data_IF_971040390890
#
_entry.id   IF_971040390890
#
_cell.length_a   1.000
_cell.length_b   1.000
_cell.length_c   1.000
_cell.angle_alpha   90.00
_cell.angle_beta   90.00
_cell.angle_gamma   90.00
#
_symmetry.space_group_name_H-M   'P 1'
#
loop_
_entity.id
_entity.type
_entity.pdbx_description
1 polymer ?
#
# COMPACT_ATOMS: atom_id res chain seq x y z
N UNK A 1 6.28 -1.39 23.77
CA UNK A 1 5.11 -2.31 23.86
C UNK A 1 4.38 -1.95 22.79
N UNK A 2 3.21 -3.23 22.59
CA UNK A 2 2.52 -3.88 21.57
C UNK A 2 0.85 -3.43 21.61
N UNK A 3 0.83 -3.16 20.59
CA UNK A 3 -0.84 -2.66 20.69
C UNK A 3 -2.19 -3.45 19.94
N UNK A 4 -2.90 -3.14 19.60
CA UNK A 4 -3.84 -3.67 18.79
C UNK A 4 -4.21 -2.64 18.12
N UNK A 5 -4.01 -3.16 16.80
CA UNK A 5 -4.12 -1.63 15.90
C UNK A 5 -5.32 -2.24 14.94
N UNK A 6 -5.67 -1.63 14.21
CA UNK A 6 -6.72 -1.77 12.92
C UNK A 6 -6.05 -0.71 11.94
N UNK A 7 -6.05 -1.15 10.94
CA UNK A 7 -6.13 -0.77 9.58
C UNK A 7 -7.56 -1.01 9.03
N UNK A 8 -7.85 0.28 8.34
CA UNK A 8 -8.87 0.11 7.05
C UNK A 8 -8.50 0.67 5.84
N UNK A 9 -8.27 -0.80 4.91
CA UNK A 9 -7.83 -0.61 3.51
C UNK A 9 -8.44 -0.29 2.71
N UNK A 10 -7.93 -0.33 1.91
CA UNK A 10 -9.05 -0.13 -0.15
C UNK A 10 -9.94 -1.27 -0.32
N UNK A 11 -10.76 -1.22 -0.49
CA UNK A 11 -11.59 -2.35 -1.26
C UNK A 11 -11.20 -2.30 -2.77
N UNK A 12 -10.16 -1.92 -3.30
CA UNK A 12 -10.11 -2.05 -5.01
C UNK A 12 -9.28 -3.34 -5.58
N UNK A 13 -8.55 -3.92 -3.95
CA UNK A 13 -8.40 -5.60 -4.33
C UNK A 13 -8.21 -6.62 -3.09
N UNK A 14 -8.20 -7.50 -3.24
CA UNK A 14 -8.81 -8.59 -1.65
C UNK A 14 -7.22 -8.85 -1.08
N UNK A 15 -6.23 -8.81 -1.89
CA UNK A 15 -5.15 -9.02 -1.15
C UNK A 15 -4.06 -7.98 -1.32
N UNK A 16 -3.55 -7.22 -1.84
CA UNK A 16 -2.93 -5.97 -2.53
C UNK A 16 -2.93 -5.13 -0.82
N UNK A 17 -3.56 -4.70 -0.42
CA UNK A 17 -3.89 -3.38 0.55
C UNK A 17 -3.35 -3.98 1.83
N UNK A 18 -3.74 -5.21 2.07
CA UNK A 18 -3.11 -5.98 3.48
C UNK A 18 -1.75 -6.27 3.15
N UNK A 19 -1.52 -6.76 1.93
CA UNK A 19 0.19 -7.00 1.73
C UNK A 19 0.73 -5.43 1.64
N UNK A 20 0.26 -4.56 1.30
CA UNK A 20 1.30 -3.42 1.23
C UNK A 20 1.52 -3.06 2.92
N UNK A 21 0.53 -3.19 3.39
CA UNK A 21 0.77 -2.95 5.27
C UNK A 21 2.01 -3.30 5.35
N UNK A 22 1.25 -4.61 5.81
CA UNK A 22 2.77 -5.91 6.05
C UNK A 22 4.42 -5.31 5.69
N UNK A 23 4.49 -5.35 4.79
CA UNK A 23 6.03 -5.16 3.51
C UNK A 23 6.03 -4.01 4.40
N UNK A 24 5.46 -3.00 4.70
CA UNK A 24 5.70 -1.17 4.65
C UNK A 24 6.32 -1.63 6.73
N UNK A 25 5.46 -2.55 7.19
CA UNK A 25 6.37 -2.79 8.46
C UNK A 25 7.49 -4.30 8.81
N UNK A 26 7.73 -4.74 7.86
CA UNK A 26 8.21 -5.28 7.04
C UNK A 26 9.82 -4.84 7.15
N UNK A 27 9.77 -3.76 6.09
CA UNK A 27 10.75 -2.25 5.54
C UNK A 27 11.14 -1.59 7.19
N UNK A 28 10.22 -1.79 7.77
CA UNK A 28 10.46 -0.45 8.86
C UNK A 28 10.94 -1.55 9.98
N UNK A 29 11.28 -2.88 9.98
CA UNK A 29 12.18 -3.61 10.78
C UNK A 29 11.24 -4.21 11.97
N UNK A 30 10.06 -3.46 11.81
CA UNK A 30 9.02 -3.70 13.12
C UNK A 30 8.48 -5.14 13.29
N UNK A 31 7.97 -5.86 14.07
CA UNK A 31 7.62 -7.02 14.17
C UNK A 31 5.54 -7.03 14.33
N UNK A 32 4.87 -7.77 14.24
CA UNK A 32 3.76 -7.89 14.26
C UNK A 32 3.07 -9.16 14.51
N UNK A 33 1.72 -9.39 14.71
CA UNK A 33 1.43 -10.31 14.85
C UNK A 33 -0.33 -10.21 13.91
N UNK A 34 -0.59 -11.17 12.91
CA UNK A 34 -1.77 -10.75 12.43
C UNK A 34 -2.95 -11.08 13.56
N UNK A 35 -3.94 -10.55 13.63
CA UNK A 35 -4.98 -11.11 14.66
C UNK A 35 -5.99 -11.08 13.80
N UNK A 36 -6.05 -10.07 12.77
CA UNK A 36 -7.55 -10.63 11.80
C UNK A 36 -7.44 -9.85 10.21
N UNK A 37 -7.65 -10.59 9.31
CA UNK A 37 -7.90 -10.30 8.33
C UNK A 37 -9.05 -10.39 7.85
N UNK A 38 -10.06 -9.16 6.92
CA UNK A 38 -11.39 -9.15 6.01
C UNK A 38 -11.23 -8.36 5.46
N UNK A 39 -11.79 -8.41 3.96
CA UNK A 39 -12.50 -7.34 3.57
C UNK A 39 -12.53 -5.92 4.20
N UNK A 40 -11.16 -4.88 3.15
CA UNK A 40 -11.13 -3.74 3.96
C UNK A 40 -10.73 -3.94 5.15
N UNK A 41 -10.24 -4.80 5.90
CA UNK A 41 -10.16 -4.70 7.55
C UNK A 41 -8.67 -5.34 7.76
N UNK A 42 -7.62 -4.98 8.58
CA UNK A 42 -6.72 -6.07 8.75
C UNK A 42 -6.51 -5.17 10.18
N UNK A 43 -6.66 -6.27 11.45
CA UNK A 43 -6.16 -6.02 13.00
C UNK A 43 -4.73 -6.51 12.66
N UNK A 44 -4.09 -6.05 13.54
CA UNK A 44 -2.83 -6.48 13.97
C UNK A 44 -2.13 -6.05 15.61
N UNK A 45 -1.25 -6.76 15.98
CA UNK A 45 -0.27 -6.67 17.18
C UNK A 45 0.67 -6.06 17.04
N UNK A 46 0.99 -4.95 17.11
CA UNK A 46 2.19 -4.42 16.76
C UNK A 46 2.26 -3.30 17.32
N UNK A 47 3.77 -2.51 17.03
CA UNK A 47 4.04 -1.22 17.83
C UNK A 47 3.75 0.11 17.61
N UNK A 48 3.04 0.71 18.48
CA UNK A 48 2.09 2.33 18.31
C UNK A 48 2.67 2.91 16.80
N UNK A 49 4.04 3.04 16.72
CA UNK A 49 4.60 3.89 15.14
C UNK A 49 4.24 3.13 14.50
N UNK A 50 4.12 1.60 14.35
CA UNK A 50 3.21 1.22 12.94
C UNK A 50 2.00 2.13 12.32
N UNK A 51 1.50 2.78 13.18
CA UNK A 51 0.39 3.96 12.43
C UNK A 51 1.06 4.66 11.75
N UNK A 52 1.96 5.33 12.33
CA UNK A 52 2.58 6.90 11.53
C UNK A 52 3.63 6.28 10.43
N UNK A 53 3.99 4.96 10.35
CA UNK A 53 4.91 4.30 9.15
C UNK A 53 4.19 4.12 8.10
N UNK A 54 2.80 3.16 8.42
CA UNK A 54 2.13 3.15 7.59
C UNK A 54 1.26 3.94 6.66
N UNK A 55 0.73 4.90 7.35
CA UNK A 55 0.02 6.28 6.91
C UNK A 55 0.95 7.49 6.04
N UNK A 56 2.26 7.40 6.32
CA UNK A 56 2.65 7.74 6.01
C UNK A 56 3.52 7.16 4.45
N UNK A 57 3.47 6.00 4.15
CA UNK A 57 4.40 5.22 3.19
C UNK A 57 2.92 4.67 2.34
N UNK A 58 1.99 4.31 3.02
CA UNK A 58 1.10 3.30 2.45
C UNK A 58 0.10 4.05 1.28
N UNK A 59 -0.18 3.42 0.12
CA UNK A 59 -0.84 3.91 -1.09
C UNK A 59 -2.47 3.13 -0.83
N UNK A 60 -2.76 2.35 -0.06
CA UNK A 60 -3.86 1.33 0.01
C UNK A 60 -4.81 1.47 1.38
N UNK A 61 -3.95 2.17 2.50
CA UNK A 61 -4.51 2.22 3.83
C UNK A 61 -4.92 3.53 3.58
N UNK A 62 -6.49 3.47 3.97
CA UNK A 62 -7.66 4.66 3.77
C UNK A 62 -7.90 5.36 5.65
N UNK A 63 -7.35 4.73 6.47
CA UNK A 63 -7.86 4.96 7.83
C UNK A 63 -6.99 3.67 8.52
N UNK A 64 -6.36 4.13 10.26
CA UNK A 64 -6.16 3.54 10.99
C UNK A 64 -5.95 3.90 12.29
N UNK A 65 -5.83 2.96 13.21
CA UNK A 65 -6.04 3.38 15.21
C UNK A 65 -5.50 2.26 15.68
N UNK A 66 -5.89 2.61 16.87
CA UNK A 66 -5.86 1.85 18.44
C UNK A 66 -7.51 1.12 17.93
N UNK A 67 -7.59 0.27 18.42
CA UNK A 67 -8.93 -0.97 18.46
C UNK A 67 -8.88 -1.10 20.13
N UNK A 68 -9.61 -0.53 20.44
CA UNK A 68 -10.39 -1.00 21.81
C UNK A 68 -11.21 -1.96 22.05
N UNK A 69 -12.22 -2.53 20.87
CA UNK A 69 -11.97 -3.79 21.14
C UNK A 69 -13.07 -4.57 19.73
N UNK A 70 -13.09 -5.41 19.95
CA UNK A 70 -13.70 -6.15 18.43
C UNK A 70 -15.30 -7.11 19.37
N UNK A 71 -15.91 -7.26 18.09
CA UNK A 71 -17.51 -8.00 18.63
C UNK A 71 -18.54 -8.27 17.24
N UNK A 72 -19.04 -9.14 17.19
CA UNK A 72 -20.26 -9.18 16.80
C UNK A 72 -20.91 -8.45 16.15
N UNK A 73 -21.20 -7.93 14.90
CA UNK A 73 -21.96 -6.23 14.25
C UNK A 73 -23.36 -6.95 14.66
N UNK A 74 -23.78 -7.06 15.40
CA UNK A 74 -24.81 -6.78 16.31
C UNK A 74 -25.11 -5.65 17.38
N UNK A 75 -26.25 -4.95 17.43
CA UNK A 75 -26.72 -3.89 18.18
C UNK A 75 -26.05 -4.08 19.45
N UNK A 76 -26.71 -4.84 19.92
CA UNK A 76 -26.76 -5.08 21.58
C UNK A 76 -25.39 -5.76 21.81
N UNK A 77 -24.70 -6.25 21.18
CA UNK A 77 -23.35 -6.82 21.10
C UNK A 77 -22.71 -5.53 21.25
N UNK A 78 -22.74 -4.72 19.91
CA UNK A 78 -22.15 -3.59 20.15
C UNK A 78 -22.26 -2.50 21.20
N UNK A 79 -23.29 -2.51 21.73
CA UNK A 79 -23.47 -0.95 22.66
C UNK A 79 -23.31 -1.54 24.10
N UNK A 80 -23.10 -3.15 24.20
CA UNK A 80 -22.78 -3.77 25.75
C UNK A 80 -20.93 -3.56 25.53
N UNK A 81 -20.41 -3.45 24.70
CA UNK A 81 -19.17 -3.63 24.40
C UNK A 81 -18.67 -1.98 24.68
N UNK A 82 -19.55 -1.33 24.34
CA UNK A 82 -19.68 0.64 24.63
C UNK A 82 -19.87 0.87 25.95
N UNK A 83 -20.46 0.17 26.58
CA UNK A 83 -20.56 0.08 27.89
C UNK A 83 -19.56 0.08 28.92
N UNK A 84 -19.07 -1.14 28.78
CA UNK A 84 -18.03 -2.00 29.39
C UNK A 84 -16.26 -0.84 29.13
N UNK A 85 -16.75 -0.15 28.24
CA UNK A 85 -15.07 0.48 27.38
C UNK A 85 -15.36 1.72 28.70
N UNK A 86 -14.18 2.00 29.07
CA UNK A 86 -13.53 3.35 30.12
C UNK A 86 -13.46 4.24 29.26
N UNK A 87 -14.58 4.98 29.02
CA UNK A 87 -13.81 6.37 27.70
C UNK A 87 -13.08 7.65 28.09
N UNK A 88 -13.28 7.95 29.88
CA UNK A 88 -13.24 8.42 30.68
C UNK A 88 -11.16 8.44 30.32
N UNK A 89 -11.11 7.53 30.15
CA UNK A 89 -9.31 7.29 30.13
C UNK A 89 -9.23 7.18 28.88
N UNK A 90 -9.98 7.12 28.05
CA UNK A 90 -9.43 7.16 26.84
C UNK A 90 -9.83 8.25 25.42
N UNK A 91 -10.62 9.41 26.37
CA UNK A 91 -10.93 11.01 26.08
C UNK A 91 -10.21 11.75 26.75
N UNK A 92 -9.61 11.53 28.14
CA UNK A 92 -8.61 12.39 28.80
C UNK A 92 -9.72 13.25 29.45
N UNK A 93 -10.91 13.76 29.53
CA UNK A 93 -11.75 14.06 30.27
C UNK A 93 -12.71 15.36 29.15
N UNK A 94 -12.06 16.39 29.11
CA UNK A 94 -12.79 17.65 28.52
C UNK A 94 -12.20 17.75 26.24
N UNK A 95 -12.20 16.67 25.81
CA UNK A 95 -12.04 16.75 24.23
C UNK A 95 -13.17 16.78 24.13
N UNK A 96 -12.85 16.95 22.85
CA UNK A 96 -14.28 16.81 21.75
C UNK A 96 -13.76 15.46 20.88
N UNK A 97 -15.28 14.83 20.46
CA UNK A 97 -15.17 13.88 19.82
C UNK A 97 -16.63 13.54 18.77
N UNK A 98 -15.91 12.65 17.65
CA UNK A 98 -17.03 12.01 16.26
C UNK A 98 -17.08 10.69 16.63
N UNK A 99 -18.23 10.11 15.96
CA UNK A 99 -18.25 8.53 16.19
C UNK A 99 -18.16 8.82 14.36
N UNK A 100 -17.36 7.45 13.50
CA UNK A 100 -17.59 7.46 12.59
C UNK A 100 -18.04 6.00 12.34
N UNK A 101 -18.66 5.33 11.42
CA UNK A 101 -18.81 3.92 10.86
C UNK A 101 -18.72 3.90 9.53
N UNK A 102 -17.68 3.19 9.25
CA UNK A 102 -17.42 2.40 7.75
C UNK A 102 -17.63 0.79 7.51
N UNK A 103 -18.66 0.90 6.64
CA UNK A 103 -19.03 -0.28 5.97
C UNK A 103 -18.21 -1.03 5.10
N UNK A 104 -17.95 -2.14 5.44
CA UNK A 104 -17.17 -2.92 4.50
C UNK A 104 -18.19 -4.07 4.15
N UNK A 105 -17.75 -4.93 2.74
CA UNK A 105 -18.83 -6.23 2.52
C UNK A 105 -19.56 -7.21 3.36
N UNK A 106 -20.59 -7.59 3.21
CA UNK A 106 -20.83 -8.75 4.17
C UNK A 106 -21.48 -7.73 5.35
N UNK A 107 -21.91 -6.81 5.60
CA UNK A 107 -22.62 -6.08 6.58
C UNK A 107 -23.91 -6.59 6.61
N UNK A 108 -24.91 -6.84 7.76
CA UNK A 108 -25.99 -6.65 7.67
C UNK A 108 -26.74 -5.05 7.64
N UNK A 109 -27.93 -5.42 6.51
CA UNK A 109 -28.75 -4.31 5.91
C UNK A 109 -29.11 -3.49 7.11
N UNK A 110 -29.37 -3.82 8.35
CA UNK A 110 -30.03 -3.76 9.32
C UNK A 110 -29.31 -2.37 10.47
N UNK A 111 -28.57 -2.35 9.92
CA UNK A 111 -27.61 -1.82 11.24
C UNK A 111 -27.09 -0.71 10.06
N UNK A 112 -27.98 0.71 10.08
CA UNK A 112 -27.46 1.87 9.81
C UNK A 112 -26.21 2.22 10.25
N UNK A 113 -25.20 3.28 9.48
CA UNK A 113 -24.36 3.37 10.13
C UNK A 113 -24.52 4.95 10.73
N UNK A 114 -25.75 6.07 10.46
CA UNK A 114 -25.57 6.93 11.22
C UNK A 114 -26.39 6.76 12.52
N UNK A 115 -28.08 5.76 12.71
CA UNK A 115 -28.00 5.54 13.77
C UNK A 115 -27.00 4.50 15.19
N UNK A 116 -25.78 4.26 14.27
CA UNK A 116 -24.59 3.40 15.30
C UNK A 116 -24.40 4.94 15.67
N UNK A 117 -23.46 5.54 15.01
CA UNK A 117 -22.89 6.67 14.99
C UNK A 117 -23.32 7.56 16.27
N UNK A 118 -25.16 8.14 16.25
CA UNK A 118 -25.73 8.44 17.16
C UNK A 118 -25.49 7.46 18.63
N UNK A 119 -26.13 6.22 18.97
CA UNK A 119 -26.13 5.56 19.53
C UNK A 119 -24.86 5.47 20.64
N UNK A 120 -24.04 5.29 19.73
CA UNK A 120 -22.59 5.29 20.38
C UNK A 120 -22.34 6.54 20.82
N UNK A 121 -22.71 7.58 20.13
CA UNK A 121 -22.10 8.63 20.73
C UNK A 121 -22.90 9.14 22.08
N UNK A 122 -24.06 8.96 22.10
CA UNK A 122 -24.95 9.00 23.34
C UNK A 122 -24.65 7.98 24.35
N UNK A 123 -24.07 7.31 23.96
CA UNK A 123 -23.75 6.10 25.57
C UNK A 123 -21.71 6.24 25.93
N UNK A 124 -21.18 7.03 25.02
CA UNK A 124 -19.81 7.60 25.42
C UNK A 124 -20.24 8.87 25.90
N UNK A 125 -21.15 10.17 25.38
CA UNK A 125 -21.62 10.91 26.52
C UNK A 125 -21.90 10.87 27.64
N UNK A 126 -22.64 9.47 27.67
CA UNK A 126 -23.28 9.07 29.54
C UNK A 126 -21.98 8.84 30.38
N UNK A 127 -20.80 8.24 29.54
CA UNK A 127 -19.88 7.46 30.52
C UNK A 127 -18.59 8.77 31.05
N UNK A 128 -19.06 9.91 30.03
CA UNK A 128 -17.77 10.40 30.12
C UNK A 128 -18.27 11.72 30.36
N UNK A 129 -19.41 12.33 31.09
CA UNK A 129 -19.83 13.55 31.43
C UNK A 129 -19.43 14.96 31.30
N UNK A 130 -18.13 15.24 30.85
CA UNK A 130 -17.45 16.15 30.86
C UNK A 130 -16.44 16.51 28.82
N UNK A 131 -17.43 15.60 27.82
CA UNK A 131 -16.90 15.25 26.66
C UNK A 131 -18.18 15.88 26.06
N UNK A 132 -17.93 16.72 24.32
CA UNK A 132 -18.70 16.97 24.20
C UNK A 132 -18.37 16.73 22.32
N UNK A 133 -20.11 16.50 21.65
CA UNK A 133 -19.37 16.18 20.41
C UNK A 133 -19.46 17.11 19.52
N UNK A 134 -18.43 17.18 18.47
CA UNK A 134 -18.03 17.96 17.32
C UNK A 134 -18.14 17.41 16.38
N UNK A 135 -18.64 17.41 15.66
CA UNK A 135 -18.84 17.01 13.46
C UNK A 135 -18.02 17.33 12.90
N UNK A 136 -17.60 18.31 13.31
CA UNK A 136 -16.72 19.36 12.06
C UNK A 136 -14.97 18.89 12.27
N UNK A 137 -14.83 19.24 13.62
CA UNK A 137 -13.20 19.36 14.13
C UNK A 137 -13.31 18.77 15.30
N UNK A 138 -13.38 17.27 15.25
CA UNK A 138 -13.05 16.77 16.42
C UNK A 138 -11.74 16.86 16.97
N UNK A 139 -11.17 16.62 18.26
CA UNK A 139 -10.09 16.19 18.93
C UNK A 139 -10.15 14.89 18.91
N UNK A 140 -10.65 14.32 18.75
CA UNK A 140 -10.86 12.65 19.03
C UNK A 140 -11.97 12.11 17.43
N UNK A 141 -11.29 11.49 16.86
CA UNK A 141 -12.64 10.34 16.31
C UNK A 141 -12.35 8.94 16.43
N UNK A 142 -13.54 8.38 17.06
CA UNK A 142 -13.72 6.80 17.32
C UNK A 142 -14.03 6.40 15.79
N UNK A 143 -13.46 5.50 15.19
CA UNK A 143 -14.04 4.71 14.08
C UNK A 143 -14.44 3.14 14.36
N UNK A 144 -15.50 3.02 13.90
CA UNK A 144 -16.85 1.78 13.86
C UNK A 144 -16.42 1.35 12.58
N UNK A 145 -15.73 0.23 12.81
CA UNK A 145 -15.45 -0.64 11.07
C UNK A 145 -16.88 -1.86 11.18
N UNK A 146 -17.61 -2.23 10.24
CA UNK A 146 -18.36 -3.07 9.86
C UNK A 146 -18.08 -3.84 9.30
N UNK A 147 -17.50 -5.12 9.07
CA UNK A 147 -17.10 -6.50 7.85
C UNK A 147 -16.96 -7.62 8.33
N UNK A 148 -17.90 -8.09 7.25
CA UNK A 148 -18.29 -9.48 7.40
C UNK A 148 -18.81 -9.74 8.67
N UNK A 149 -20.03 -9.86 9.53
CA UNK A 149 -21.02 -9.68 10.13
C UNK A 149 -19.82 -9.03 11.69
N UNK A 150 -18.53 -8.43 11.51
CA UNK A 150 -18.10 -8.36 12.96
C UNK A 150 -17.95 -6.91 12.89
N UNK A 151 -17.70 -6.32 14.22
CA UNK A 151 -17.44 -5.00 14.54
C UNK A 151 -16.17 -4.40 15.04
N UNK A 152 -15.25 -3.81 14.49
CA UNK A 152 -14.31 -3.49 15.61
C UNK A 152 -14.14 -1.96 15.09
N UNK A 153 -14.07 -1.38 16.65
CA UNK A 153 -13.99 -0.02 17.43
C UNK A 153 -12.61 0.90 17.75
N UNK A 154 -12.43 1.71 17.57
CA UNK A 154 -10.87 2.23 17.97
C UNK A 154 -11.06 3.76 17.41
N UNK A 155 -9.91 4.25 17.98
CA UNK A 155 -9.51 5.58 18.10
C UNK A 155 -8.69 5.48 16.93
N UNK A 156 -9.27 6.37 16.18
CA UNK A 156 -8.75 7.04 14.38
C UNK A 156 -7.85 7.55 15.05
N UNK A 157 -6.13 7.10 14.40
CA UNK A 157 -5.45 8.18 14.63
C UNK A 157 -4.57 8.85 13.64
N UNK A 158 -5.22 8.28 12.34
CA UNK A 158 -4.39 8.89 10.94
C UNK A 158 -5.53 8.58 9.88
N UNK A 159 -6.10 9.50 9.17
CA UNK A 159 -6.77 9.15 7.95
C UNK A 159 -5.98 9.71 6.61
N UNK A 160 -6.00 8.78 5.97
CA UNK A 160 -5.78 9.52 4.66
C UNK A 160 -6.28 11.22 3.88
N UNK A 161 -5.65 12.02 3.55
CA UNK A 161 -5.95 12.86 3.34
C UNK A 161 -6.42 12.79 1.63
N UNK A 162 -7.66 12.64 1.12
CA UNK A 162 -8.24 12.79 -0.28
C UNK A 162 -7.34 13.71 -1.08
N UNK A 163 -6.94 12.69 -2.10
CA UNK A 163 -6.12 13.51 -3.39
C UNK A 163 -4.56 13.78 -3.44
N UNK A 164 -4.08 13.21 -2.24
CA UNK A 164 -2.70 13.54 -2.38
C UNK A 164 -1.88 12.47 -3.32
N UNK A 165 -2.25 11.26 -4.07
CA UNK A 165 -1.92 10.61 -4.53
C UNK A 165 -2.20 11.30 -5.80
N UNK A 166 -3.89 11.70 -6.11
CA UNK A 166 -4.24 12.19 -7.23
C UNK A 166 -3.73 13.21 -8.28
N UNK A 167 -2.61 13.97 -7.25
CA UNK A 167 -2.10 14.81 -7.73
C UNK A 167 -1.12 14.59 -8.61
N UNK A 168 -0.53 13.48 -8.48
CA UNK A 168 0.50 12.84 -9.45
C UNK A 168 0.06 11.54 -10.56
N UNK A 169 -1.02 11.88 -10.79
CA UNK A 169 -1.56 11.02 -12.01
C UNK A 169 -0.80 11.01 -13.32
N UNK A 170 -0.63 10.53 -14.07
CA UNK A 170 0.29 10.16 -15.27
C UNK A 170 -0.28 11.64 -16.23
N UNK A 171 -1.34 12.27 -15.96
CA UNK A 171 -1.79 13.42 -17.42
C UNK A 171 -1.43 14.45 -16.66
N UNK A 172 -0.91 14.26 -15.65
CA UNK A 172 -0.12 15.91 -14.44
C UNK A 172 0.96 15.89 -14.38
N UNK A 173 1.61 15.27 -15.06
CA UNK A 173 3.17 15.19 -15.18
C UNK A 173 3.83 16.22 -16.30
N UNK A 174 4.77 16.69 -16.56
CA UNK A 174 5.36 17.32 -17.40
C UNK A 174 5.92 16.27 -18.97
N UNK A 175 5.81 15.11 -18.61
CA UNK A 175 5.84 14.29 -19.45
C UNK A 175 5.18 12.88 -19.28
N UNK A 176 3.48 13.03 -20.44
CA UNK A 176 2.95 11.55 -19.90
C UNK A 176 3.00 10.66 -20.90
N UNK A 177 2.39 9.46 -20.73
CA UNK A 177 3.03 8.32 -21.10
C UNK A 177 1.31 7.28 -21.10
N UNK A 178 0.82 6.57 -22.03
CA UNK A 178 -0.29 6.22 -21.66
C UNK A 178 -0.18 5.23 -20.65
N UNK A 179 0.68 4.26 -21.02
CA UNK A 179 1.10 2.84 -19.88
C UNK A 179 1.77 3.04 -19.45
N UNK A 180 1.82 4.25 -18.37
CA UNK A 180 2.39 4.72 -17.17
C UNK A 180 1.18 3.94 -16.24
N UNK A 181 2.13 3.44 -15.75
CA UNK A 181 0.80 2.60 -14.36
C UNK A 181 0.31 3.66 -13.42
N UNK A 182 -1.03 3.46 -12.71
CA UNK A 182 -1.44 4.60 -11.64
C UNK A 182 -0.45 4.36 -10.26
N UNK A 183 -0.42 6.06 -9.99
CA UNK A 183 0.67 6.02 -9.06
C UNK A 183 0.13 5.65 -7.43
N UNK A 184 -0.91 5.36 -7.24
CA UNK A 184 -1.58 4.08 -6.22
C UNK A 184 -0.81 2.82 -6.21
N UNK A 185 -1.05 2.19 -7.33
CA UNK A 185 -0.32 0.86 -7.77
C UNK A 185 1.54 0.45 -8.19
N UNK A 186 2.15 2.17 -8.79
CA UNK A 186 3.30 2.33 -8.19
C UNK A 186 3.51 1.93 -7.21
N UNK A 187 3.25 2.85 -6.12
CA UNK A 187 3.71 2.83 -4.77
C UNK A 187 3.24 1.60 -3.59
N UNK A 188 2.12 1.29 -4.55
CA UNK A 188 1.73 -0.15 -3.91
C UNK A 188 3.34 -1.14 -4.00
N UNK A 189 3.98 -0.99 -5.25
CA UNK A 189 4.54 -2.01 -5.89
C UNK A 189 6.15 -1.49 -4.99
N UNK A 190 6.45 -0.34 -4.99
CA UNK A 190 7.55 0.07 -4.64
C UNK A 190 7.39 -0.81 -3.11
N UNK A 191 6.24 -0.46 -2.09
CA UNK A 191 6.34 -0.98 -1.13
C UNK A 191 6.13 -2.84 -0.64
N UNK A 192 5.99 -3.19 -1.57
CA UNK A 192 6.05 -4.25 -1.29
C UNK A 192 7.49 -5.25 -1.96
N UNK A 193 8.11 -4.34 -2.80
CA UNK A 193 9.45 -4.07 -2.81
C UNK A 193 10.36 -3.99 -1.60
N UNK A 194 9.79 -3.41 -0.38
CA UNK A 194 10.09 -3.38 0.79
C UNK A 194 11.71 -2.58 1.22
N UNK A 195 11.84 -1.89 0.25
CA UNK A 195 12.89 -0.71 0.73
C UNK A 195 13.04 0.12 2.14
N UNK A 196 13.80 -0.12 2.72
CA UNK A 196 14.35 1.10 3.36
C UNK A 196 14.58 2.51 3.00
N UNK A 197 14.36 3.26 4.23
CA UNK A 197 14.90 4.95 3.77
C UNK A 197 16.23 4.95 2.94
N UNK A 198 16.87 5.62 2.22
CA UNK A 198 17.42 5.83 1.95
C UNK A 198 18.35 4.46 1.11
N UNK A 199 17.47 3.53 1.02
CA UNK A 199 18.21 2.38 0.33
C UNK A 199 18.04 2.39 -1.36
N UNK A 200 18.69 1.58 -2.15
CA UNK A 200 18.61 2.03 -3.52
C UNK A 200 17.67 1.24 -4.15
N UNK A 201 17.11 1.83 -5.06
CA UNK A 201 15.86 1.02 -5.53
C UNK A 201 16.10 1.08 -7.16
N UNK A 202 15.93 -0.12 -8.01
CA UNK A 202 16.03 0.44 -8.99
C UNK A 202 15.27 -0.28 -10.23
N UNK A 203 14.85 0.27 -10.85
CA UNK A 203 13.65 0.42 -12.30
C UNK A 203 14.03 0.02 -13.19
N UNK A 204 14.07 -1.29 -14.09
CA UNK A 204 15.22 -1.27 -15.28
C UNK A 204 13.87 -0.82 -16.42
N UNK A 205 13.00 -0.57 -16.48
CA UNK A 205 11.98 -0.60 -17.38
C UNK A 205 10.98 0.90 -16.68
N UNK A 206 11.73 1.73 -16.44
CA UNK A 206 11.35 2.87 -15.88
C UNK A 206 10.09 3.70 -16.59
N UNK A 207 10.67 3.54 -18.09
CA UNK A 207 9.58 4.63 -18.99
C UNK A 207 10.04 6.07 -18.40
N UNK A 208 8.55 6.40 -18.63
CA UNK A 208 8.75 8.00 -17.92
C UNK A 208 8.69 8.15 -16.83
N UNK A 209 9.11 7.27 -15.74
CA UNK A 209 9.48 7.45 -14.17
C UNK A 209 8.84 7.23 -12.97
N UNK A 210 7.10 6.50 -13.28
CA UNK A 210 5.84 6.17 -12.49
C UNK A 210 6.56 5.81 -11.59
N UNK A 211 7.22 4.34 -11.19
CA UNK A 211 7.47 3.89 -10.18
C UNK A 211 9.12 4.51 -9.32
N UNK A 212 10.05 5.20 -10.13
CA UNK A 212 10.98 5.69 -9.35
C UNK A 212 10.10 7.16 -8.84
N UNK A 213 9.20 7.90 -9.24
CA UNK A 213 8.75 8.96 -8.80
C UNK A 213 8.38 8.69 -7.15
N UNK A 214 7.70 7.42 -7.13
CA UNK A 214 6.74 7.39 -5.56
C UNK A 214 7.87 6.60 -5.43
N UNK A 215 9.29 5.74 -5.55
CA UNK A 215 10.45 5.31 -4.66
C UNK A 215 10.84 6.59 -3.90
N UNK A 216 11.25 7.60 -4.85
CA UNK A 216 11.91 9.05 -4.32
C UNK A 216 11.12 9.38 -3.14
N UNK A 217 9.69 9.58 -3.47
CA UNK A 217 9.07 10.19 -2.29
C UNK A 217 8.76 8.93 -1.33
N UNK A 218 8.89 7.82 -0.75
CA UNK A 218 9.49 7.54 0.20
C UNK A 218 10.75 7.20 0.74
N UNK A 219 11.86 7.90 0.47
CA UNK A 219 12.93 8.32 0.72
C UNK A 219 14.06 6.89 0.27
N UNK A 220 13.72 6.59 -1.03
CA UNK A 220 14.98 5.46 -1.34
C UNK A 220 15.59 6.62 -2.35
N UNK A 221 16.86 6.01 -2.81
CA UNK A 221 17.71 6.71 -3.71
C UNK A 221 17.16 6.13 -4.72
N UNK A 222 16.97 6.30 -6.07
CA UNK A 222 16.43 5.55 -7.04
C UNK A 222 17.47 5.76 -7.88
N UNK A 223 17.57 4.75 -8.81
CA UNK A 223 17.75 4.74 -10.15
C UNK A 223 17.19 3.93 -11.31
N UNK A 224 17.36 3.75 -12.58
CA UNK A 224 16.56 2.91 -13.10
C UNK A 224 16.64 3.60 -14.95
N UNK A 225 16.48 2.43 -15.97
CA UNK A 225 16.67 2.65 -17.30
C UNK A 225 15.41 2.36 -17.83
N UNK A 226 15.59 2.82 -19.43
CA UNK A 226 14.85 2.51 -20.20
C UNK A 226 15.55 2.22 -21.75
N UNK A 227 14.89 1.15 -22.65
CA UNK A 227 16.33 1.10 -23.38
C UNK A 227 15.65 2.35 -24.31
N UNK A 228 14.55 3.19 -24.64
CA UNK A 228 14.29 4.31 -25.60
C UNK A 228 14.99 5.53 -24.96
N UNK A 229 15.46 6.29 -25.29
CA UNK A 229 15.79 7.45 -24.91
C UNK A 229 14.87 8.30 -24.49
N UNK A 230 13.64 8.31 -25.38
CA UNK A 230 12.86 9.36 -25.21
C UNK A 230 12.12 9.22 -23.77
N UNK A 231 12.16 7.84 -23.15
CA UNK A 231 11.68 7.48 -21.84
C UNK A 231 12.15 8.29 -20.95
N UNK A 232 14.05 8.01 -20.94
CA UNK A 232 14.87 8.37 -20.64
C UNK A 232 14.65 10.03 -20.20
N UNK A 233 14.95 10.74 -20.90
CA UNK A 233 14.65 12.19 -21.10
C UNK A 233 13.65 12.54 -20.00
N UNK A 234 12.58 11.68 -20.73
CA UNK A 234 10.43 12.06 -19.82
C UNK A 234 10.94 11.74 -18.54
N UNK A 235 12.00 10.43 -17.90
CA UNK A 235 11.53 10.65 -16.62
C UNK A 235 12.53 11.21 -15.79
N UNK A 236 13.52 11.79 -16.78
CA UNK A 236 14.28 13.20 -15.94
C UNK A 236 13.12 13.88 -15.12
N UNK A 237 12.75 14.51 -16.79
CA UNK A 237 12.03 15.58 -16.36
C UNK A 237 10.60 15.44 -15.16
N UNK A 238 10.44 14.30 -15.34
CA UNK A 238 9.22 14.14 -14.64
C UNK A 238 9.69 14.27 -12.84
N UNK A 239 11.26 13.34 -12.86
CA UNK A 239 11.92 13.26 -11.21
C UNK A 239 12.36 14.79 -11.12
N UNK A 240 12.42 15.65 -11.52
CA UNK A 240 13.21 17.10 -11.60
C UNK A 240 11.62 17.37 -11.29
N UNK A 241 10.33 17.51 -11.81
CA UNK A 241 9.08 17.82 -11.55
C UNK A 241 8.45 17.69 -9.97
N UNK A 242 8.73 16.34 -9.83
CA UNK A 242 8.71 15.83 -8.06
C UNK A 242 9.73 15.93 -7.13
N UNK A 243 10.73 16.81 -7.45
CA UNK A 243 12.24 16.96 -6.66
C UNK A 243 12.49 15.67 -6.14
N UNK A 244 12.64 15.07 -7.05
CA UNK A 244 13.14 13.68 -6.73
C UNK A 244 14.49 13.17 -7.76
N UNK A 245 15.80 13.40 -6.83
CA UNK A 245 17.12 13.21 -7.45
C UNK A 245 17.32 11.88 -8.07
N UNK A 246 17.78 11.54 -9.06
CA UNK A 246 18.22 10.18 -8.81
C UNK A 246 19.43 9.74 -9.33
N UNK A 247 19.99 8.46 -8.17
CA UNK A 247 21.57 8.50 -8.56
C UNK A 247 21.93 8.75 -10.19
N UNK A 248 20.97 7.74 -10.86
CA UNK A 248 21.07 8.00 -12.34
C UNK A 248 20.01 7.00 -12.78
N UNK A 249 19.57 7.43 -14.48
CA UNK A 249 19.05 7.18 -15.33
C UNK A 249 19.73 7.05 -16.41
N UNK A 250 19.53 5.71 -16.87
CA UNK A 250 20.79 5.38 -18.29
C UNK A 250 19.49 5.01 -19.57
N UNK A 251 19.79 5.00 -20.51
CA UNK A 251 19.86 4.11 -21.76
C UNK A 251 20.21 2.73 -21.53
N UNK A 252 19.80 1.96 -21.42
CA UNK A 252 19.97 0.60 -21.32
C UNK A 252 19.02 -0.64 -21.48
N UNK A 253 19.64 -1.88 -21.98
CA UNK A 253 19.04 -2.91 -21.37
C UNK A 253 18.36 -3.74 -20.19
N UNK A 254 17.23 -3.93 -19.95
CA UNK A 254 16.51 -3.79 -18.37
C UNK A 254 17.64 -5.91 -18.02
N UNK A 255 18.10 -6.34 -19.28
CA UNK A 255 18.71 -7.79 -19.10
C UNK A 255 20.29 -7.15 -18.66
N UNK A 256 20.61 -5.96 -19.13
CA UNK A 256 21.87 -5.91 -18.31
C UNK A 256 21.92 -4.86 -17.93
N UNK A 257 21.51 -3.73 -17.17
CA UNK A 257 21.66 -2.68 -16.84
C UNK A 257 22.56 -2.63 -16.07
N UNK A 258 23.34 -0.95 -16.59
CA UNK A 258 24.61 -0.70 -16.30
C UNK A 258 24.70 0.25 -14.58
N UNK A 259 24.34 -0.86 -13.87
CA UNK A 259 23.97 -0.40 -12.26
C UNK A 259 24.87 -1.63 -11.58
N UNK A 260 25.52 -1.21 -10.50
CA UNK A 260 26.45 -2.24 -9.43
C UNK A 260 24.71 -2.73 -8.59
N UNK A 261 25.22 -3.56 -7.54
CA UNK A 261 24.06 -4.23 -6.64
C UNK A 261 23.41 -3.27 -6.29
N UNK A 262 21.85 -3.37 -5.83
CA UNK A 262 20.78 -2.67 -5.11
C UNK A 262 20.01 -3.39 -4.39
N UNK A 263 19.82 -2.68 -3.36
CA UNK A 263 18.92 -3.43 -2.57
C UNK A 263 17.73 -3.65 -2.49
N UNK A 264 17.02 -3.10 -3.77
CA UNK A 264 15.22 -3.09 -4.23
C UNK A 264 15.09 -3.00 -5.56
N UNK A 265 14.07 -4.09 -6.22
CA UNK A 265 13.73 -3.89 -7.50
C UNK A 265 11.43 -4.07 -6.92
N UNK A 266 11.50 -2.73 -8.18
CA UNK A 266 10.27 -2.30 -8.63
C UNK A 266 9.98 -2.59 -10.36
N UNK A 267 9.20 -2.92 -10.77
CA UNK A 267 9.10 -2.95 -11.81
C UNK A 267 8.05 -3.14 -12.76
N UNK A 268 7.28 -2.36 -14.28
CA UNK A 268 6.30 -3.12 -14.75
C UNK A 268 7.21 -3.07 -16.35
N UNK A 269 7.98 -4.12 -16.29
CA UNK A 269 8.09 -4.46 -17.77
C UNK A 269 7.06 -4.62 -19.33
N UNK A 270 7.69 -3.84 -20.41
CA UNK A 270 6.79 -3.85 -21.51
C UNK A 270 5.86 -5.02 -21.62
N UNK A 271 4.77 -5.47 -22.09
CA UNK A 271 3.69 -6.61 -22.73
C UNK A 271 3.15 -5.93 -23.86
N UNK A 272 2.53 -6.93 -24.60
CA UNK A 272 1.03 -6.32 -25.49
C UNK A 272 2.08 -5.94 -27.08
N UNK A 273 1.02 -6.23 -28.27
CA UNK A 273 1.94 -5.79 -28.92
C UNK A 273 2.53 -4.81 -29.76
N UNK A 274 1.60 -3.10 -28.69
CA UNK A 274 2.99 -1.84 -28.77
C UNK A 274 3.92 -1.74 -28.06
N UNK A 275 4.19 -2.78 -27.42
CA UNK A 275 5.45 -2.79 -26.73
C UNK A 275 6.48 -2.97 -27.22
N UNK A 276 8.43 -2.21 -27.28
CA UNK A 276 8.85 -1.99 -27.21
C UNK A 276 9.85 -3.79 -26.81
N UNK A 277 9.24 -4.92 -27.25
CA UNK A 277 10.50 -5.65 -26.86
C UNK A 277 11.81 -6.45 -27.59
N UNK A 278 12.09 -5.33 -28.16
CA UNK A 278 12.90 -5.64 -29.27
C UNK A 278 13.00 -6.55 -30.09
N UNK A 279 11.82 -7.29 -30.57
CA UNK A 279 11.23 -8.91 -30.90
C UNK A 279 11.59 -9.87 -30.27
N UNK A 280 11.70 -9.58 -29.37
CA UNK A 280 12.06 -10.87 -28.16
C UNK A 280 10.27 -11.05 -27.93
N UNK A 281 9.97 -12.61 -27.15
CA UNK A 281 8.75 -12.98 -26.68
C UNK A 281 8.98 -12.34 -25.23
N UNK A 282 7.74 -11.70 -24.62
CA UNK A 282 7.77 -11.08 -23.56
C UNK A 282 8.28 -11.83 -22.75
N UNK A 283 7.57 -13.65 -22.70
CA UNK A 283 8.47 -14.29 -21.54
C UNK A 283 10.10 -14.81 -21.71
N UNK A 284 10.67 -14.69 -22.86
CA UNK A 284 12.23 -14.44 -23.14
C UNK A 284 12.56 -13.31 -22.43
N UNK A 285 12.14 -12.22 -22.75
CA UNK A 285 12.48 -10.92 -22.24
C UNK A 285 12.27 -10.61 -20.99
N UNK A 286 11.24 -11.40 -20.14
CA UNK A 286 10.95 -11.71 -18.43
C UNK A 286 12.19 -12.27 -17.85
N UNK A 287 12.77 -13.92 -18.41
CA UNK A 287 13.38 -14.66 -18.19
C UNK A 287 15.20 -14.14 -18.07
N UNK A 288 15.39 -13.65 -19.09
CA UNK A 288 16.54 -13.07 -19.35
C UNK A 288 16.61 -11.80 -17.56
N UNK A 289 15.66 -10.84 -17.84
CA UNK A 289 15.46 -9.25 -16.70
C UNK A 289 15.42 -10.55 -15.48
N UNK A 290 15.03 -11.58 -15.21
CA UNK A 290 14.76 -12.24 -13.89
C UNK A 290 15.83 -12.67 -13.45
N UNK A 291 17.30 -13.24 -14.45
CA UNK A 291 18.25 -13.40 -14.03
C UNK A 291 19.29 -12.38 -13.43
N UNK A 292 19.18 -11.10 -14.04
CA UNK A 292 19.72 -10.01 -14.24
C UNK A 292 19.66 -9.71 -12.74
N UNK A 293 18.78 -9.37 -12.95
CA UNK A 293 17.84 -8.62 -11.42
C UNK A 293 18.47 -9.85 -10.31
N UNK A 294 18.45 -11.43 -10.52
CA UNK A 294 19.25 -11.63 -8.85
C UNK A 294 20.31 -11.92 -9.14
N UNK A 295 21.13 -11.10 -10.06
CA UNK A 295 22.67 -11.06 -9.96
C UNK A 295 22.82 -9.63 -9.50
N UNK A 296 22.13 -8.64 -9.47
CA UNK A 296 21.90 -7.19 -8.78
C UNK A 296 21.17 -7.47 -7.68
N UNK A 297 20.62 -7.54 -7.07
CA UNK A 297 19.56 -8.14 -5.89
C UNK A 297 20.84 -8.02 -4.94
N UNK A 298 21.24 -7.57 -3.88
CA UNK A 298 21.90 -7.87 -2.34
C UNK A 298 20.68 -8.78 -1.98
N UNK A 299 21.99 -9.87 -1.13
CA UNK A 299 21.32 -10.96 -0.37
C UNK A 299 20.45 -9.82 0.44
N UNK A 300 18.82 -11.34 0.50
CA UNK A 300 18.25 -10.45 1.52
C UNK A 300 17.25 -9.23 0.51
N UNK A 301 17.57 -8.94 -0.59
CA UNK A 301 16.36 -8.42 -1.28
C UNK A 301 15.17 -8.69 -1.89
N UNK A 302 14.44 -7.21 -2.30
CA UNK A 302 13.57 -8.25 -2.68
C UNK A 302 12.65 -7.36 -4.18
N UNK A 303 12.25 -8.29 -5.23
CA UNK A 303 11.77 -7.44 -6.11
C UNK A 303 10.21 -7.61 -6.48
N UNK A 304 9.40 -6.49 -7.21
CA UNK A 304 8.09 -6.51 -6.80
C UNK A 304 8.22 -6.14 -8.18
N UNK A 305 7.40 -7.82 -9.32
CA UNK A 305 7.13 -7.32 -10.51
C UNK A 305 6.21 -7.62 -11.26
N UNK A 306 5.76 -6.67 -12.21
CA UNK A 306 4.58 -6.77 -12.52
C UNK A 306 4.28 -7.69 -14.47
N UNK A 307 2.99 -8.23 -14.52
CA UNK A 307 3.20 -9.36 -15.70
C UNK A 307 2.13 -9.15 -16.12
N UNK A 308 1.41 -9.28 -17.59
CA UNK A 308 0.30 -10.33 -18.03
C UNK A 308 0.34 -11.38 -17.23
N UNK A 309 -1.25 -11.44 -16.62
CA UNK A 309 -1.51 -13.53 -15.97
C UNK A 309 -1.08 -14.32 -16.59
N UNK A 310 -1.01 -13.94 -18.46
CA UNK A 310 -0.91 -15.40 -19.23
C UNK A 310 0.39 -15.94 -19.56
N UNK A 311 1.24 -14.14 -18.56
CA UNK A 311 3.01 -14.95 -19.20
C UNK A 311 3.24 -15.91 -17.34
N UNK A 312 2.64 -15.46 -16.40
CA UNK A 312 3.06 -16.14 -15.49
C UNK A 312 4.55 -15.99 -14.77
N UNK A 313 4.83 -14.44 -14.36
CA UNK A 313 6.09 -14.28 -13.98
C UNK A 313 6.64 -14.88 -12.86
N UNK A 314 5.29 -15.65 -12.00
CA UNK A 314 6.17 -16.25 -10.52
C UNK A 314 6.61 -17.70 -11.25
N UNK A 315 6.45 -18.03 -12.06
CA UNK A 315 6.67 -19.34 -12.52
C UNK A 315 8.52 -19.47 -12.93
N UNK A 316 8.64 -18.33 -13.32
CA UNK A 316 10.19 -18.14 -13.93
C UNK A 316 11.22 -17.80 -12.63
N UNK A 317 10.89 -17.48 -11.84
CA UNK A 317 11.32 -16.90 -10.76
C UNK A 317 12.79 -17.64 -9.64
N UNK A 318 11.78 -18.64 -9.57
CA UNK A 318 12.92 -20.02 -9.00
C UNK A 318 13.96 -20.20 -9.94
N UNK A 319 13.87 -20.40 -11.37
CA UNK A 319 14.95 -20.85 -11.97
C UNK A 319 15.95 -19.72 -11.86
N UNK A 320 15.84 -18.40 -11.76
CA UNK A 320 16.68 -17.22 -11.59
C UNK A 320 17.31 -17.20 -9.89
N UNK A 321 16.73 -18.34 -9.40
CA UNK A 321 17.28 -18.24 -7.97
C UNK A 321 16.63 -17.23 -6.91
N UNK A 322 15.58 -16.55 -7.05
CA UNK A 322 14.60 -16.02 -6.60
C UNK A 322 13.85 -17.03 -5.80
N UNK A 323 13.10 -17.02 -4.54
CA UNK A 323 12.03 -17.38 -3.54
C UNK A 323 10.86 -16.29 -3.82
N UNK A 324 9.61 -17.01 -4.36
CA UNK A 324 8.30 -16.14 -4.24
C UNK A 324 8.15 -16.45 -3.07
N UNK A 325 7.75 -14.46 -2.44
CA UNK A 325 7.38 -14.74 -1.47
C UNK A 325 5.09 -14.53 -1.69
N UNK A 326 5.06 -13.70 -2.44
CA UNK A 326 3.46 -13.48 -2.61
C UNK A 326 3.24 -13.23 -4.71
N UNK A 327 1.89 -13.60 -4.65
CA UNK A 327 1.44 -13.18 -6.15
C UNK A 327 -0.13 -12.67 -5.98
N UNK A 328 -0.43 -11.51 -6.70
CA UNK A 328 -1.39 -11.19 -6.49
C UNK A 328 -2.21 -10.47 -8.15
N UNK A 329 -3.21 -10.57 -8.47
CA UNK A 329 -4.05 -10.09 -9.81
C UNK A 329 -4.43 -9.21 -9.87
N UNK A 330 -4.07 -8.49 -10.69
CA UNK A 330 -4.70 -6.95 -10.72
C UNK A 330 -5.83 -7.04 -12.13
N UNK A 331 -6.70 -6.54 -12.28
CA UNK A 331 -7.72 -6.66 -13.38
C UNK A 331 -7.37 -5.16 -13.88
N UNK A 332 -6.93 -4.94 -15.12
CA UNK A 332 -7.37 -3.75 -15.96
C UNK A 332 -8.18 -3.80 -16.98
N UNK A 333 -8.14 -4.16 -17.75
CA UNK A 333 -9.22 -4.20 -18.21
C UNK A 333 -9.38 -5.92 -19.09
N UNK A 334 -10.31 -5.99 -20.05
CA UNK A 334 -10.97 -6.82 -20.81
C UNK A 334 -9.82 -7.96 -21.27
N UNK A 335 -8.86 -7.68 -21.74
CA UNK A 335 -7.57 -8.31 -22.25
C UNK A 335 -6.74 -7.96 -21.16
N UNK A 336 -6.46 -7.83 -20.01
CA UNK A 336 -5.66 -7.84 -19.56
C UNK A 336 -5.43 -7.91 -17.95
N UNK A 337 -5.36 -8.98 -17.26
CA UNK A 337 -4.98 -8.70 -15.80
C UNK A 337 -3.38 -9.05 -15.96
N UNK A 338 -3.14 -7.98 -14.89
CA UNK A 338 -1.34 -8.06 -14.40
C UNK A 338 -1.58 -9.03 -13.33
N UNK A 339 -0.43 -10.26 -13.22
CA UNK A 339 0.01 -10.43 -11.76
C UNK A 339 1.00 -9.58 -11.28
N UNK A 340 1.41 -9.43 -10.30
CA UNK A 340 2.18 -9.01 -9.44
C UNK A 340 2.71 -10.03 -8.36
N UNK A 341 4.22 -10.31 -8.44
CA UNK A 341 4.74 -11.41 -7.80
C UNK A 341 6.05 -10.66 -7.19
N UNK A 342 6.09 -10.75 -5.78
CA UNK A 342 7.01 -10.51 -5.44
C UNK A 342 8.08 -11.44 -4.92
N UNK A 343 9.73 -11.60 -5.23
CA UNK A 343 10.28 -12.33 -4.73
C UNK A 343 11.25 -11.71 -3.96
N UNK A 344 11.75 -12.67 -3.03
CA UNK A 344 12.86 -12.16 -2.36
C UNK A 344 14.53 -12.94 -2.96
N UNK A 345 15.36 -12.52 -2.76
CA UNK A 345 16.96 -13.11 -3.09
C UNK A 345 17.56 -13.76 -1.69
N UNK A 346 17.80 -15.04 -1.62
CA UNK A 346 18.44 -15.99 -0.94
C UNK A 346 20.00 -15.35 -0.02
#
# INVERSE_FOLDING_TARGET
>A
MKENLFFVVSGEHPTLPSSEVKAILEAEGMSYRVRKQSFKLLSLEAPMEALQKVDSRSSMCEACGIELFECEGDLKKILSKINETNFYKVTGGNQSFAVRIKRAAGTSKDLRGDVLERKIGEAILRATRSTVVNLRKPDRVFLGVLSNGRFVFGIMTHARQRGSIAKRRPRRRPVFHPATMPPKLARCMVNLARPKRSQLLLDPFCGVGGILIEAGLVGCRVVGCDIKLEMVKGCLRNLEFFRVSPVGVARADARNPPFGPVNCIATDPPYGKSASTLGLTTVNLLKGFLNSAADLLMKNGFLSVASPKTVGVSEFGGAAGLELLERHYVYVHRSLTREIAVFRKG
#
